data_IF_367268864625
#
_entry.id   IF_367268864625
#
_cell.length_a   1.000
_cell.length_b   1.000
_cell.length_c   1.000
_cell.angle_alpha   90.00
_cell.angle_beta   90.00
_cell.angle_gamma   90.00
#
_symmetry.space_group_name_H-M   'P 1'
#
loop_
_entity.id
_entity.type
_entity.pdbx_description
1 polymer ?
#
# COMPACT_ATOMS: atom_id res chain seq x y z
N UNK A 1 12.32 -9.77 -39.98
CA UNK A 1 12.21 -10.20 -38.75
C UNK A 1 10.71 -9.07 -38.46
N UNK A 2 9.89 -10.50 -37.94
CA UNK A 2 8.30 -8.97 -37.39
C UNK A 2 8.88 -8.55 -36.16
N UNK A 3 8.36 -7.84 -36.41
CA UNK A 3 8.64 -6.76 -35.30
C UNK A 3 8.37 -6.94 -33.76
N UNK A 4 6.89 -8.15 -33.72
CA UNK A 4 6.77 -8.70 -32.47
C UNK A 4 8.19 -9.32 -32.33
N UNK A 5 8.80 -9.95 -32.87
CA UNK A 5 10.10 -11.32 -32.64
C UNK A 5 11.43 -10.02 -32.13
N UNK A 6 11.43 -8.72 -32.81
CA UNK A 6 12.44 -7.66 -32.23
C UNK A 6 12.13 -7.59 -31.01
N UNK A 7 10.91 -7.23 -30.77
CA UNK A 7 10.30 -6.64 -29.11
C UNK A 7 10.83 -7.53 -28.22
N UNK A 8 9.92 -8.62 -28.76
CA UNK A 8 10.59 -9.59 -27.62
C UNK A 8 11.60 -9.97 -27.41
N UNK A 9 12.38 -10.23 -28.23
CA UNK A 9 14.08 -10.35 -28.37
C UNK A 9 14.49 -8.97 -27.29
N UNK A 10 13.82 -8.09 -27.76
CA UNK A 10 14.65 -6.44 -26.48
C UNK A 10 14.15 -7.01 -25.27
N UNK A 11 12.76 -7.49 -25.18
CA UNK A 11 12.61 -7.51 -24.03
C UNK A 11 13.06 -8.86 -23.48
N UNK A 12 13.42 -9.75 -23.52
CA UNK A 12 14.03 -11.10 -23.38
C UNK A 12 15.86 -10.15 -23.08
N UNK A 13 16.16 -9.62 -24.16
CA UNK A 13 17.44 -9.07 -23.81
C UNK A 13 17.44 -8.40 -22.59
N UNK A 14 16.46 -7.41 -22.30
CA UNK A 14 16.01 -6.34 -20.79
C UNK A 14 16.65 -7.33 -19.79
N UNK A 15 15.44 -8.46 -19.64
CA UNK A 15 15.62 -9.67 -18.95
C UNK A 15 16.67 -10.43 -18.70
N UNK A 16 17.77 -10.65 -19.60
CA UNK A 16 18.57 -11.72 -19.36
C UNK A 16 20.17 -10.59 -19.45
N UNK A 17 19.67 -8.97 -19.33
CA UNK A 17 20.95 -8.20 -18.95
C UNK A 17 20.82 -7.87 -17.85
N UNK A 18 19.56 -8.47 -16.90
CA UNK A 18 19.55 -8.09 -15.53
C UNK A 18 20.44 -8.87 -13.87
N UNK A 19 21.33 -10.13 -14.87
CA UNK A 19 21.68 -11.37 -14.33
C UNK A 19 23.31 -10.39 -14.89
N UNK A 20 23.67 -9.04 -14.29
CA UNK A 20 25.32 -9.12 -13.87
C UNK A 20 25.51 -8.56 -13.36
N UNK A 21 26.45 -8.77 -12.18
CA UNK A 21 27.06 -9.13 -10.79
C UNK A 21 27.04 -7.55 -10.60
N UNK A 22 26.24 -7.06 -9.04
CA UNK A 22 26.45 -6.31 -7.64
C UNK A 22 27.55 -5.12 -8.20
N UNK A 23 26.83 -4.33 -8.62
CA UNK A 23 27.53 -2.72 -8.08
C UNK A 23 26.86 -2.33 -6.78
N UNK A 24 27.90 -3.46 -5.39
CA UNK A 24 27.28 -3.05 -4.01
C UNK A 24 27.66 -1.29 -3.84
N UNK A 25 27.05 -0.61 -4.54
CA UNK A 25 26.26 0.72 -3.86
C UNK A 25 26.23 0.01 -1.78
N UNK A 26 26.83 0.72 -0.93
CA UNK A 26 26.71 0.83 0.45
C UNK A 26 25.44 1.72 0.86
N UNK A 27 24.28 0.85 0.24
CA UNK A 27 23.35 1.33 0.21
C UNK A 27 22.98 1.45 1.68
N UNK A 28 23.05 2.26 2.97
CA UNK A 28 22.47 2.58 4.36
C UNK A 28 21.01 2.60 3.61
N UNK A 29 20.86 1.46 4.55
CA UNK A 29 18.98 0.68 4.41
C UNK A 29 18.08 2.02 4.74
N UNK A 30 18.71 2.74 6.33
CA UNK A 30 17.87 3.56 6.86
C UNK A 30 16.54 3.25 7.27
N UNK A 31 16.85 1.88 7.06
CA UNK A 31 15.46 1.22 7.67
C UNK A 31 15.15 1.40 9.51
N UNK A 32 13.77 1.50 9.69
CA UNK A 32 13.27 1.59 10.71
C UNK A 32 13.50 3.73 11.67
N UNK A 33 13.72 4.13 10.66
CA UNK A 33 14.21 5.69 10.58
C UNK A 33 12.37 6.75 10.26
N UNK A 34 11.48 5.99 9.94
CA UNK A 34 10.35 6.42 9.61
C UNK A 34 9.22 6.22 10.87
N UNK A 35 8.14 7.06 10.61
CA UNK A 35 6.83 6.61 11.50
C UNK A 35 6.04 6.26 10.11
N UNK A 36 4.52 5.83 11.14
CA UNK A 36 3.69 5.36 9.51
C UNK A 36 3.83 4.38 9.40
N UNK A 37 4.21 3.18 9.92
CA UNK A 37 4.79 1.68 8.79
C UNK A 37 3.67 1.16 8.19
N UNK A 38 2.22 1.16 9.15
CA UNK A 38 1.17 0.63 8.31
C UNK A 38 0.88 1.38 6.80
N UNK A 39 1.12 2.54 6.86
CA UNK A 39 0.89 2.98 5.12
C UNK A 39 1.38 2.25 4.48
N UNK A 40 2.35 1.16 4.34
CA UNK A 40 3.38 0.25 3.35
C UNK A 40 2.37 -1.17 3.69
N UNK A 41 1.92 -1.40 4.42
CA UNK A 41 1.03 -2.80 4.08
C UNK A 41 0.15 -2.55 3.62
N UNK A 42 0.21 -3.91 2.09
CA UNK A 42 -1.02 -3.83 1.19
C UNK A 42 -2.15 -3.70 1.06
N UNK A 43 -2.67 -3.00 0.14
CA UNK A 43 -4.40 -2.43 0.04
C UNK A 43 -4.55 -3.52 -1.41
N UNK A 44 -5.91 -4.31 -0.91
CA UNK A 44 -6.70 -4.93 -2.20
C UNK A 44 -5.57 -6.69 -2.20
N UNK A 45 -6.49 -7.46 -2.34
CA UNK A 45 -6.66 -8.62 -2.52
C UNK A 45 -5.46 -9.36 -3.86
N UNK A 46 -6.33 -8.71 -4.97
CA UNK A 46 -5.71 -8.09 -6.50
C UNK A 46 -4.25 -7.99 -6.35
N UNK A 47 -3.56 -6.45 -6.35
CA UNK A 47 -2.40 -6.15 -5.94
C UNK A 47 -1.49 -7.04 -4.93
N UNK A 48 -1.99 -7.29 -3.75
CA UNK A 48 -1.31 -8.36 -2.83
C UNK A 48 -0.95 -9.58 -3.40
N UNK A 49 -2.35 -10.09 -4.17
CA UNK A 49 -1.64 -11.67 -5.15
C UNK A 49 -0.92 -11.48 -6.21
N UNK A 50 -0.46 -10.27 -6.42
CA UNK A 50 0.65 -9.86 -7.50
C UNK A 50 1.83 -9.42 -7.28
N UNK A 51 2.21 -9.40 -5.89
CA UNK A 51 3.08 -8.84 -5.14
C UNK A 51 3.28 -7.43 -4.95
N UNK A 52 2.47 -6.92 -5.35
CA UNK A 52 2.35 -5.22 -5.02
C UNK A 52 2.71 -4.60 -6.26
N UNK A 53 3.18 -5.30 -7.19
CA UNK A 53 3.73 -5.10 -8.66
C UNK A 53 2.40 -4.34 -9.69
N UNK A 54 1.76 -3.67 -9.50
CA UNK A 54 0.48 -2.86 -10.12
C UNK A 54 0.52 -1.47 -10.17
N UNK A 55 1.60 -0.69 -9.95
CA UNK A 55 1.73 0.75 -9.85
C UNK A 55 1.73 1.30 -11.49
N UNK A 56 1.48 0.30 -12.65
CA UNK A 56 0.69 0.81 -13.95
C UNK A 56 -0.44 -0.33 -14.23
N UNK A 57 -0.72 -1.18 -13.43
CA UNK A 57 -2.07 -1.89 -14.12
C UNK A 57 -2.78 -1.98 -12.37
N UNK A 58 -2.87 -0.75 -12.28
CA UNK A 58 -4.47 -0.42 -11.16
C UNK A 58 -5.03 0.55 -11.47
N UNK A 59 -6.83 -0.04 -11.73
CA UNK A 59 -7.59 0.89 -11.79
C UNK A 59 -9.01 0.47 -11.74
N UNK A 60 -9.13 0.50 -10.30
CA UNK A 60 -10.40 0.28 -9.33
C UNK A 60 -9.65 1.13 -7.75
N UNK A 61 -10.43 0.66 -7.01
CA UNK A 61 -10.37 1.62 -5.86
C UNK A 61 -9.85 1.79 -5.25
N UNK A 62 -8.46 0.40 -4.88
CA UNK A 62 -7.16 0.06 -4.79
C UNK A 62 -6.40 0.87 -5.12
N UNK A 63 -6.47 1.91 -6.22
CA UNK A 63 -5.94 2.85 -6.97
C UNK A 63 -5.12 3.93 -5.85
N UNK A 64 -6.16 4.29 -5.24
CA UNK A 64 -5.63 5.44 -4.41
C UNK A 64 -4.91 5.16 -3.36
N UNK A 65 -4.73 3.80 -3.35
CA UNK A 65 -3.71 3.55 -2.36
C UNK A 65 -2.11 3.00 -3.41
N UNK A 66 -2.16 2.91 -4.50
CA UNK A 66 -1.05 2.35 -4.91
C UNK A 66 -0.24 3.25 -5.93
N UNK A 67 -1.33 3.79 -6.51
CA UNK A 67 -1.51 4.62 -8.01
C UNK A 67 -2.31 6.11 -8.37
N UNK A 68 -2.46 6.66 -7.81
CA UNK A 68 -3.85 7.88 -7.72
C UNK A 68 -4.29 7.72 -9.50
N UNK A 69 -3.21 7.92 -10.30
CA UNK A 69 -3.80 8.30 -11.54
C UNK A 69 -5.01 6.96 -12.45
N UNK A 70 -4.41 6.01 -11.63
CA UNK A 70 -5.01 4.49 -11.59
C UNK A 70 -6.97 4.70 -11.38
N UNK A 71 -7.30 5.60 -10.82
CA UNK A 71 -8.91 5.87 -10.95
C UNK A 71 -9.19 6.72 -11.87
N UNK A 72 -8.89 7.29 -12.73
CA UNK A 72 -8.96 7.72 -13.70
C UNK A 72 -10.05 6.92 -14.82
N UNK A 73 -9.60 5.89 -14.85
CA UNK A 73 -10.47 4.95 -15.80
C UNK A 73 -11.88 4.54 -15.80
N UNK A 74 -12.21 4.73 -14.01
CA UNK A 74 -13.58 4.22 -13.84
C UNK A 74 -14.76 4.80 -14.47
N UNK A 75 -15.57 3.80 -14.99
CA UNK A 75 -16.47 4.16 -15.86
C UNK A 75 -17.92 4.38 -14.59
N UNK A 76 -18.14 3.70 -13.78
CA UNK A 76 -18.81 3.26 -12.79
C UNK A 76 -18.46 3.45 -11.38
N UNK A 77 -19.55 3.98 -10.35
CA UNK A 77 -19.23 4.09 -9.06
C UNK A 77 -18.97 2.92 -8.76
N UNK A 78 -17.86 2.34 -7.90
CA UNK A 78 -17.26 1.54 -7.19
C UNK A 78 -16.99 1.58 -5.64
N UNK A 79 -17.28 0.81 -4.97
CA UNK A 79 -17.04 0.74 -3.58
C UNK A 79 -15.95 -0.80 -3.23
N UNK A 80 -15.03 -0.38 -2.56
CA UNK A 80 -14.14 -1.61 -1.86
C UNK A 80 -14.11 -1.67 -0.51
N UNK A 81 -14.12 -3.02 -0.05
CA UNK A 81 -14.00 -3.28 1.42
C UNK A 81 -12.91 -4.67 1.51
N UNK A 82 -11.85 -4.72 2.63
CA UNK A 82 -11.14 -5.28 2.55
C UNK A 82 -10.40 -5.54 4.05
N UNK A 83 -10.38 -6.77 4.29
CA UNK A 83 -10.02 -7.57 5.46
C UNK A 83 -9.13 -8.15 5.56
N UNK A 84 -8.00 -7.77 6.01
CA UNK A 84 -6.45 -8.93 6.09
C UNK A 84 -6.23 -9.13 7.52
N UNK A 85 -6.20 -10.54 7.95
CA UNK A 85 -5.68 -11.28 9.16
C UNK A 85 -4.41 -11.02 9.76
N UNK A 86 -3.59 -9.81 9.66
CA UNK A 86 -2.52 -9.79 9.84
C UNK A 86 -1.81 -10.11 10.95
N UNK A 87 -0.26 -10.23 11.60
CA UNK A 87 0.25 -11.09 12.51
C UNK A 87 -0.24 -10.12 13.87
N UNK A 88 -0.29 -11.29 14.90
CA UNK A 88 -0.52 -11.47 15.85
C UNK A 88 -1.21 -10.48 16.76
N UNK A 89 -3.01 -11.11 16.15
CA UNK A 89 -4.32 -10.46 16.36
C UNK A 89 -4.13 -8.85 15.68
N UNK A 90 -3.35 -8.49 15.19
CA UNK A 90 -3.51 -7.41 14.22
C UNK A 90 -4.47 -7.27 13.11
N UNK A 91 -5.50 -6.12 12.76
CA UNK A 91 -6.23 -6.36 11.77
C UNK A 91 -5.99 -5.38 10.69
N UNK A 92 -6.25 -5.23 9.70
CA UNK A 92 -5.51 -4.49 8.73
C UNK A 92 -6.80 -4.30 7.75
N UNK A 93 -7.76 -3.23 8.09
CA UNK A 93 -9.14 -2.96 7.52
C UNK A 93 -8.80 -2.28 6.01
N UNK A 94 -9.65 -2.17 5.10
CA UNK A 94 -9.19 -0.76 4.12
C UNK A 94 -11.09 -0.94 3.61
N UNK A 95 -11.72 0.85 3.44
CA UNK A 95 -12.58 1.33 2.80
C UNK A 95 -11.94 2.16 1.46
N UNK A 96 -12.88 1.76 0.57
CA UNK A 96 -12.82 3.00 -0.43
C UNK A 96 -14.31 3.08 -1.04
N UNK A 97 -14.49 4.20 -1.69
CA UNK A 97 -15.55 4.47 -2.80
C UNK A 97 -15.42 5.37 -3.31
N UNK A 98 -15.39 5.43 -5.02
CA UNK A 98 -14.88 5.97 -6.08
C UNK A 98 -16.33 6.63 -6.80
N UNK A 99 -16.16 7.73 -7.30
CA UNK A 99 -17.15 8.47 -8.17
C UNK A 99 -16.98 9.20 -9.15
N UNK A 100 -17.11 8.39 -10.74
CA UNK A 100 -17.07 9.29 -11.98
C UNK A 100 -17.54 10.38 -12.03
N UNK A 101 -17.06 10.97 -12.29
CA UNK A 101 -17.50 12.72 -13.04
C UNK A 101 -17.67 12.85 -14.59
N UNK A 102 -17.77 13.72 -15.28
CA UNK A 102 -17.55 14.15 -16.58
C UNK A 102 -16.44 14.73 -16.40
N UNK A 103 -15.79 15.15 -15.33
CA UNK A 103 -14.01 15.59 -15.62
C UNK A 103 -12.93 15.02 -15.03
N UNK A 104 -13.37 13.74 -14.80
CA UNK A 104 -12.49 13.11 -14.17
C UNK A 104 -13.53 12.28 -12.80
N UNK A 105 -12.49 11.64 -11.85
CA UNK A 105 -13.28 10.91 -10.66
C UNK A 105 -12.52 10.90 -9.72
N UNK A 106 -13.75 11.30 -8.34
CA UNK A 106 -13.45 12.07 -7.02
C UNK A 106 -13.23 10.41 -6.38
N UNK A 107 -12.46 10.20 -4.84
CA UNK A 107 -12.19 9.36 -4.71
C UNK A 107 -12.15 9.55 -3.08
N UNK A 108 -12.57 8.69 -1.89
CA UNK A 108 -12.24 8.39 -0.68
C UNK A 108 -11.95 7.30 -0.12
N UNK A 109 -10.66 7.35 1.10
CA UNK A 109 -10.51 5.84 1.75
C UNK A 109 -10.04 6.14 2.75
N UNK A 110 -10.27 5.45 3.46
CA UNK A 110 -10.03 4.77 4.75
C UNK A 110 -8.94 3.29 4.84
N UNK A 111 -8.12 3.62 5.57
CA UNK A 111 -7.19 2.42 6.11
C UNK A 111 -7.14 2.21 7.43
N UNK A 112 -7.02 1.07 8.04
CA UNK A 112 -7.02 1.07 9.60
C UNK A 112 -6.61 -0.26 9.82
N UNK A 113 -5.08 0.27 10.65
CA UNK A 113 -4.67 -1.14 11.46
C UNK A 113 -5.00 -0.72 12.62
N UNK A 114 -5.79 -2.12 13.45
CA UNK A 114 -6.24 -2.24 14.98
C UNK A 114 -5.54 -3.12 15.63
N UNK A 115 -5.35 -2.85 16.48
CA UNK A 115 -4.80 -3.92 17.89
C UNK A 115 -6.09 -4.23 18.69
N UNK A 116 -5.78 -5.23 19.14
CA UNK A 116 -7.23 -5.67 20.30
C UNK A 116 -6.04 -4.54 21.71
N UNK A 117 -6.92 -5.24 22.42
CA UNK A 117 -6.94 -4.76 23.83
C UNK A 117 -5.79 -5.31 24.55
N UNK A 118 -4.42 -4.11 25.22
CA UNK A 118 -3.73 -5.03 25.56
C UNK A 118 -3.39 -4.73 27.38
N UNK A 119 -3.12 -5.65 27.90
CA UNK A 119 -3.41 -5.31 29.43
C UNK A 119 -2.12 -4.21 29.86
N UNK A 120 -2.35 -3.41 30.70
CA UNK A 120 -1.70 -2.69 31.36
C UNK A 120 -0.70 -3.33 32.33
N UNK A 121 0.48 -3.21 32.52
CA UNK A 121 1.50 -3.84 33.13
C UNK A 121 2.22 -2.49 33.56
N UNK A 122 2.53 -2.76 35.20
CA UNK A 122 3.73 -2.16 36.34
C UNK A 122 4.53 -2.95 36.72
N UNK A 123 5.63 -1.93 37.12
CA UNK A 123 6.58 -2.55 37.86
C UNK A 123 5.89 -3.65 39.46
N UNK A 124 4.96 -2.75 39.85
CA UNK A 124 4.04 -3.31 40.96
C UNK A 124 3.45 -4.31 40.67
N UNK A 125 2.39 -4.52 39.42
CA UNK A 125 1.48 -5.49 38.71
C UNK A 125 2.32 -5.68 37.23
N UNK A 126 3.40 -6.49 37.46
CA UNK A 126 3.84 -7.27 36.25
C UNK A 126 2.92 -8.34 35.86
N UNK A 127 1.84 -9.14 36.37
CA UNK A 127 1.03 -9.63 35.77
C UNK A 127 -0.21 -9.21 35.07
N UNK A 128 -0.16 -7.17 35.00
CA UNK A 128 -1.53 -7.17 34.65
C UNK A 128 -2.26 -6.14 36.03
N UNK A 129 -2.38 -4.88 35.92
CA UNK A 129 -3.24 -3.72 36.96
C UNK A 129 -5.00 -3.80 37.19
N UNK A 130 -5.15 -4.71 35.91
CA UNK A 130 -6.90 -4.96 35.92
C UNK A 130 -6.89 -3.87 34.83
N UNK A 131 -6.23 -2.60 34.64
CA UNK A 131 -7.29 -1.67 33.29
C UNK A 131 -6.36 -2.28 31.91
N UNK A 132 -7.11 -2.02 30.89
CA UNK A 132 -6.69 -2.03 29.20
C UNK A 132 -6.26 -1.05 28.71
N UNK A 133 -5.72 -0.84 27.46
CA UNK A 133 -5.72 -0.14 26.64
C UNK A 133 -5.58 -0.97 25.47
N UNK A 134 -5.17 0.34 24.25
CA UNK A 134 -5.74 0.20 22.96
C UNK A 134 -4.44 1.17 22.20
N UNK A 135 -4.15 0.30 20.80
CA UNK A 135 -3.60 1.29 19.70
C UNK A 135 -4.22 0.67 18.76
N UNK A 136 -4.00 1.98 17.87
CA UNK A 136 -4.79 1.85 16.01
C UNK A 136 -3.57 2.95 16.05
N UNK A 137 -3.88 2.93 13.89
CA UNK A 137 -3.51 3.54 13.57
C UNK A 137 -4.62 3.40 12.40
N UNK A 138 -4.97 4.93 11.76
CA UNK A 138 -5.61 5.27 10.42
C UNK A 138 -4.94 6.52 10.11
N UNK A 139 -5.46 5.95 8.02
CA UNK A 139 -5.16 6.73 7.46
C UNK A 139 -6.59 6.90 6.68
N UNK A 140 -7.06 8.70 6.32
CA UNK A 140 -8.55 8.69 6.00
C UNK A 140 -7.57 9.59 4.92
N UNK A 141 -7.91 9.60 3.13
CA UNK A 141 -7.60 10.21 2.19
C UNK A 141 -9.06 10.54 0.96
N UNK A 142 -8.65 11.64 0.24
CA UNK A 142 -9.47 11.96 -0.68
C UNK A 142 -8.37 11.82 -1.95
N UNK A 143 -8.91 11.85 -3.41
CA UNK A 143 -8.87 11.51 -4.54
C UNK A 143 -9.32 12.38 -5.13
N UNK A 144 -8.54 12.73 -6.17
CA UNK A 144 -9.13 12.93 -7.10
C UNK A 144 -8.33 12.75 -8.65
N UNK A 145 -8.89 12.12 -9.75
CA UNK A 145 -7.64 11.45 -10.90
C UNK A 145 -8.70 11.90 -12.19
N UNK A 146 -7.61 12.12 -13.01
CA UNK A 146 -8.09 12.54 -14.40
C UNK A 146 -7.43 12.17 -15.69
N UNK A 147 -7.71 12.15 -16.99
CA UNK A 147 -7.40 12.57 -17.83
C UNK A 147 -6.49 13.59 -18.30
N UNK A 148 -5.61 14.05 -18.27
CA UNK A 148 -4.75 15.27 -18.91
C UNK A 148 -4.42 14.99 -20.42
N UNK A 149 -4.08 14.37 -21.18
CA UNK A 149 -4.10 13.81 -22.45
C UNK A 149 -5.07 12.75 -22.89
N UNK A 150 -4.81 12.68 -24.47
CA UNK A 150 -5.06 11.15 -24.94
C UNK A 150 -4.20 9.77 -23.95
N UNK A 151 -4.80 8.86 -23.62
CA UNK A 151 -3.34 7.90 -22.52
C UNK A 151 -2.56 8.34 -21.87
N UNK A 152 -2.91 9.83 -21.19
CA UNK A 152 -1.91 9.90 -20.31
C UNK A 152 -3.32 10.55 -19.37
N UNK A 153 -3.03 9.87 -17.53
CA UNK A 153 -3.76 10.18 -16.29
C UNK A 153 -2.23 10.81 -15.43
N UNK A 154 -3.65 11.61 -14.44
CA UNK A 154 -2.78 12.01 -13.73
C UNK A 154 -3.81 11.67 -12.70
N UNK A 155 -3.34 11.57 -11.54
CA UNK A 155 -3.75 11.89 -9.95
C UNK A 155 -3.38 11.78 -8.77
N UNK A 156 -3.69 12.70 -7.56
CA UNK A 156 -3.56 13.07 -6.33
C UNK A 156 -4.51 12.41 -4.85
N UNK A 157 -3.94 12.02 -4.06
CA UNK A 157 -4.95 11.67 -2.80
C UNK A 157 -3.87 12.73 -1.91
N UNK A 158 -4.38 13.12 -0.92
CA UNK A 158 -4.34 14.18 0.24
C UNK A 158 -4.96 12.88 1.55
N UNK A 159 -3.74 12.91 2.22
CA UNK A 159 -3.88 11.88 3.27
C UNK A 159 -4.05 12.37 4.80
N UNK A 160 -5.01 12.05 5.86
CA UNK A 160 -4.81 12.34 7.21
C UNK A 160 -4.74 11.21 7.87
N UNK A 161 -3.11 11.10 8.44
CA UNK A 161 -2.44 9.76 9.36
C UNK A 161 -2.87 10.32 10.31
N UNK A 162 -3.17 9.27 11.47
CA UNK A 162 -3.13 9.63 12.55
C UNK A 162 -2.83 7.93 13.23
N UNK A 163 -2.05 7.97 14.79
CA UNK A 163 -1.85 6.93 15.36
C UNK A 163 -2.06 7.19 16.79
N UNK A 164 -2.46 6.28 17.27
CA UNK A 164 -2.72 6.30 18.97
C UNK A 164 -2.00 5.11 19.64
N UNK A 165 -1.60 5.29 20.84
CA UNK A 165 -0.65 3.89 21.58
C UNK A 165 -0.96 4.68 23.07
N UNK A 166 -2.16 4.11 23.82
CA UNK A 166 -2.28 4.27 25.00
C UNK A 166 -2.26 6.08 24.94
N UNK A 167 -1.86 6.85 26.27
CA UNK A 167 -2.44 7.82 26.02
C UNK A 167 -1.62 9.01 25.43
N UNK A 168 -1.33 8.81 24.28
CA UNK A 168 0.03 9.05 23.06
C UNK A 168 -0.36 9.11 21.83
N UNK A 169 -0.27 10.11 21.26
CA UNK A 169 -0.77 10.02 19.66
C UNK A 169 -0.02 10.97 18.77
N UNK A 170 -0.21 10.58 17.45
CA UNK A 170 0.72 11.53 16.03
C UNK A 170 -0.12 11.72 15.49
N UNK A 171 0.13 12.71 14.30
CA UNK A 171 -0.54 13.02 12.98
C UNK A 171 -0.02 13.72 12.43
N UNK A 172 -0.14 13.34 10.93
CA UNK A 172 0.44 13.99 9.98
C UNK A 172 -0.66 14.11 9.05
N UNK A 173 0.23 15.03 7.75
CA UNK A 173 -0.50 15.22 6.59
C UNK A 173 -0.02 14.67 5.13
N UNK A 174 -0.36 13.73 4.35
CA UNK A 174 0.54 13.56 3.63
C UNK A 174 0.19 13.52 2.07
N UNK A 175 0.48 13.64 0.56
CA UNK A 175 0.00 13.37 -0.50
C UNK A 175 1.05 12.77 -0.99
N UNK A 176 -0.12 11.55 -1.95
CA UNK A 176 0.54 11.35 -3.06
C UNK A 176 0.22 11.68 -4.39
N UNK A 177 0.92 11.35 -5.42
CA UNK A 177 0.82 11.83 -7.07
C UNK A 177 1.35 10.84 -7.90
N UNK A 178 0.11 10.60 -8.78
CA UNK A 178 0.63 9.14 -9.54
C UNK A 178 0.56 9.77 -11.09
N UNK A 179 0.62 9.36 -12.18
CA UNK A 179 0.68 9.19 -13.14
C UNK A 179 0.76 7.67 -13.63
N UNK A 180 -0.26 7.79 -14.88
CA UNK A 180 0.10 6.75 -15.98
C UNK A 180 0.20 6.69 -17.25
N UNK A 181 0.92 6.17 -17.89
CA UNK A 181 0.66 5.99 -19.23
C UNK A 181 0.48 4.84 -20.25
N UNK A 182 -0.63 5.19 -21.39
CA UNK A 182 -0.81 3.80 -21.96
C UNK A 182 -0.11 3.94 -23.41
N UNK A 183 0.40 2.97 -23.76
CA UNK A 183 1.45 3.50 -24.50
C UNK A 183 0.34 3.19 -25.82
N UNK A 184 0.85 3.73 -27.27
CA UNK A 184 -0.40 3.30 -28.22
C UNK A 184 -0.01 2.02 -28.74
N UNK A 185 0.64 1.20 -28.72
CA UNK A 185 1.18 -0.01 -29.20
C UNK A 185 1.57 -0.96 -28.17
N UNK A 186 1.43 -2.21 -28.58
CA UNK A 186 1.59 -3.57 -28.22
C UNK A 186 1.28 -3.85 -25.90
N UNK A 187 0.34 -2.73 -26.41
CA UNK A 187 -0.60 -3.07 -24.44
C UNK A 187 0.47 -3.12 -23.89
N UNK A 188 1.01 -2.04 -23.70
CA UNK A 188 2.57 -1.74 -22.62
C UNK A 188 1.90 -0.40 -21.86
N UNK A 189 1.92 -0.51 -20.82
CA UNK A 189 1.67 0.58 -19.69
C UNK A 189 2.79 1.04 -18.88
N UNK A 190 2.93 2.64 -18.70
CA UNK A 190 3.66 2.71 -17.53
C UNK A 190 3.55 3.41 -16.50
N UNK A 191 3.94 3.30 -15.13
CA UNK A 191 3.26 4.32 -14.15
C UNK A 191 4.36 4.72 -13.21
N UNK A 192 4.06 5.84 -12.62
CA UNK A 192 4.70 6.49 -11.89
C UNK A 192 3.98 6.89 -10.58
N UNK A 193 4.58 6.31 -9.31
CA UNK A 193 3.88 6.85 -8.36
C UNK A 193 4.76 7.55 -7.37
N UNK A 194 4.23 8.56 -6.38
CA UNK A 194 5.29 9.10 -5.56
C UNK A 194 3.86 9.14 -3.81
N UNK A 195 4.41 7.81 -3.48
CA UNK A 195 3.53 8.18 -2.13
C UNK A 195 4.35 8.73 -0.25
N UNK A 196 3.14 9.43 -0.29
CA UNK A 196 3.42 9.46 1.70
C UNK A 196 4.33 11.12 1.75
N UNK A 197 4.30 11.86 0.76
CA UNK A 197 5.11 13.36 0.35
C UNK A 197 4.30 14.07 2.07
N UNK A 198 4.96 13.83 2.56
CA UNK A 198 3.98 14.69 4.03
C UNK A 198 4.94 15.51 5.44
N UNK A 199 3.99 15.80 6.14
CA UNK A 199 4.67 16.52 7.35
C UNK A 199 5.45 15.12 8.55
N UNK A 200 5.88 15.38 9.26
CA UNK A 200 6.70 14.54 10.34
C UNK A 200 6.01 14.55 11.51
N UNK A 201 6.00 13.13 11.82
CA UNK A 201 4.79 12.70 12.96
C UNK A 201 5.81 12.99 14.49
N UNK A 202 5.16 12.61 14.99
CA UNK A 202 5.48 13.27 16.52
C UNK A 202 4.67 13.03 17.58
N UNK A 203 5.20 11.58 18.24
CA UNK A 203 3.86 11.10 19.78
C UNK A 203 3.99 12.52 20.69
N UNK A 204 2.98 13.01 20.64
CA UNK A 204 2.49 13.57 22.19
C UNK A 204 1.27 13.32 22.66
N UNK A 205 1.08 13.30 24.44
CA UNK A 205 -0.09 13.36 24.90
C UNK A 205 0.09 13.08 26.19
N UNK A 206 -0.64 13.06 27.48
CA UNK A 206 -0.53 12.97 28.63
C UNK A 206 0.19 11.87 29.25
N UNK A 207 0.56 10.79 28.47
CA UNK A 207 1.19 9.63 29.22
C UNK A 207 2.90 10.21 28.83
N UNK A 208 3.17 11.32 28.42
CA UNK A 208 4.45 11.83 28.39
C UNK A 208 4.88 13.02 29.69
N UNK A 209 3.59 12.82 30.28
CA UNK A 209 3.61 13.84 31.65
C UNK A 209 4.62 12.43 32.92
N UNK A 210 5.67 13.85 33.03
CA UNK A 210 6.28 12.73 34.25
C UNK A 210 6.24 14.28 35.35
N UNK A 211 6.19 13.61 36.68
CA UNK A 211 6.38 14.52 37.46
C UNK A 211 8.03 14.35 38.08
N UNK A 212 8.53 15.85 38.44
CA UNK A 212 9.98 16.02 38.64
C UNK A 212 10.05 16.96 39.34
N UNK A 213 11.59 16.45 40.69
CA UNK A 213 11.50 17.70 41.50
C UNK A 213 13.03 18.47 40.37
N UNK A 214 12.79 19.88 40.42
CA UNK A 214 13.46 20.53 39.61
C UNK A 214 14.77 21.18 40.69
N UNK A 215 14.47 21.06 41.72
CA UNK A 215 15.37 21.70 42.54
C UNK A 215 15.09 20.72 44.02
N UNK A 216 15.84 19.68 44.12
CA UNK A 216 15.91 18.12 45.08
C UNK A 216 16.28 18.77 46.11
N UNK A 217 17.09 20.18 46.23
CA UNK A 217 17.72 21.10 47.66
C UNK A 217 17.02 21.69 48.53
N UNK A 218 15.91 21.71 47.96
CA UNK A 218 14.96 22.86 48.67
C UNK A 218 13.82 21.76 49.23
N UNK A 219 13.78 22.00 50.37
CA UNK A 219 12.47 21.00 51.14
C UNK A 219 11.31 21.45 50.92
N UNK A 220 10.47 22.17 50.29
CA UNK A 220 9.20 22.55 49.56
C UNK A 220 8.64 20.96 48.45
N UNK A 221 7.59 20.82 49.02
CA UNK A 221 6.67 20.20 47.77
C UNK A 221 6.43 20.34 46.92
N UNK A 222 7.46 21.01 45.64
CA UNK A 222 7.11 21.09 44.76
C UNK A 222 7.87 20.41 43.67
N UNK A 223 6.23 19.26 43.36
CA UNK A 223 6.96 18.58 42.07
C UNK A 223 5.83 19.24 41.41
N UNK A 224 6.65 19.34 39.94
CA UNK A 224 6.51 20.24 38.69
C UNK A 224 6.26 19.11 37.60
N UNK A 225 4.97 18.97 37.25
CA UNK A 225 5.02 18.55 35.64
C UNK A 225 5.55 18.55 35.19
N UNK A 226 6.71 18.14 34.54
CA UNK A 226 7.38 17.99 33.12
C UNK A 226 6.85 17.04 31.75
N UNK A 227 7.43 17.33 30.60
CA UNK A 227 6.79 16.14 29.55
C UNK A 227 8.13 15.81 28.94
N UNK A 228 7.95 15.04 28.64
CA UNK A 228 9.04 13.94 28.09
C UNK A 228 9.17 14.43 26.19
N UNK A 229 10.05 14.84 26.15
CA UNK A 229 10.56 14.91 24.73
C UNK A 229 10.42 14.21 23.90
N UNK A 230 9.93 13.92 22.87
CA UNK A 230 9.81 12.96 21.73
C UNK A 230 10.49 13.19 20.70
N UNK A 231 10.90 12.27 19.48
CA UNK A 231 11.54 12.79 18.40
C UNK A 231 10.45 12.88 17.18
N UNK A 232 11.04 13.56 16.07
CA UNK A 232 10.07 13.91 14.92
C UNK A 232 10.65 13.03 13.92
N UNK A 233 9.64 12.07 13.02
CA UNK A 233 10.02 11.06 11.89
C UNK A 233 9.25 11.66 10.77
N UNK A 234 9.78 11.36 9.90
CA UNK A 234 9.58 11.44 8.44
C UNK A 234 8.02 10.38 8.30
N UNK A 235 7.05 10.39 7.22
CA UNK A 235 6.45 9.39 6.88
C UNK A 235 7.54 8.52 6.12
N UNK A 236 6.69 7.70 5.37
CA UNK A 236 7.66 6.30 4.46
C UNK A 236 7.16 6.86 3.11
N UNK A 237 8.13 7.65 2.62
CA UNK A 237 7.76 8.30 1.49
C UNK A 237 8.44 6.76 0.41
N UNK A 238 7.53 6.86 -1.19
CA UNK A 238 7.86 5.69 -1.47
C UNK A 238 7.97 6.23 -3.12
N UNK A 239 8.76 6.41 -4.17
CA UNK A 239 9.04 6.46 -5.42
C UNK A 239 8.38 4.60 -5.92
N UNK A 240 7.89 4.64 -6.49
CA UNK A 240 7.67 3.47 -7.28
C UNK A 240 7.47 4.10 -9.06
N UNK A 241 8.13 2.87 -9.79
CA UNK A 241 8.21 3.01 -11.22
C UNK A 241 7.62 1.56 -11.86
N UNK A 242 6.81 1.71 -12.24
CA UNK A 242 5.74 0.25 -13.04
C UNK A 242 6.07 0.24 -14.55
N UNK A 243 5.66 -0.84 -14.80
CA UNK A 243 5.96 -1.56 -16.61
C UNK A 243 4.39 -2.42 -16.22
N UNK A 244 3.48 -2.88 -16.96
CA UNK A 244 2.76 -3.80 -16.98
C UNK A 244 2.59 -4.07 -18.90
N UNK A 245 2.61 -5.05 -18.95
CA UNK A 245 2.47 -5.57 -20.59
C UNK A 245 1.15 -6.74 -20.38
N UNK A 246 0.38 -6.52 -21.54
CA UNK A 246 -0.89 -7.38 -22.03
C UNK A 246 -0.54 -8.31 -22.58
N UNK A 247 0.45 -9.78 -22.75
CA UNK A 247 0.77 -10.07 -23.46
C UNK A 247 -0.05 -11.13 -24.15
N UNK A 248 -1.22 -11.27 -24.08
CA UNK A 248 -2.49 -12.26 -24.11
C UNK A 248 -3.53 -10.80 -23.79
N UNK A 249 -4.06 -10.77 -24.87
CA UNK A 249 -5.91 -9.83 -24.70
C UNK A 249 -6.80 -10.11 -26.09
N UNK A 250 -7.81 -11.84 -25.69
CA UNK A 250 -8.67 -12.29 -25.73
C UNK A 250 -9.70 -12.29 -25.17
N UNK A 251 -11.19 -11.98 -26.13
CA UNK A 251 -12.17 -12.27 -24.90
C UNK A 251 -12.21 -13.45 -24.14
N UNK A 252 -11.77 -14.86 -24.81
CA UNK A 252 -11.56 -16.11 -23.63
C UNK A 252 -10.28 -16.37 -22.27
N UNK A 253 -9.42 -15.31 -22.75
CA UNK A 253 -7.97 -15.34 -21.98
C UNK A 253 -7.37 -13.74 -21.90
N UNK A 254 -7.12 -13.46 -20.76
CA UNK A 254 -6.34 -12.22 -20.90
C UNK A 254 -4.76 -13.03 -19.89
N UNK A 255 -3.48 -12.68 -20.26
CA UNK A 255 -2.10 -12.64 -19.75
C UNK A 255 -1.57 -11.25 -19.70
N UNK A 256 -1.48 -10.70 -18.28
CA UNK A 256 -0.60 -9.43 -17.83
C UNK A 256 0.29 -9.97 -17.40
N UNK A 257 1.90 -9.37 -17.10
CA UNK A 257 2.98 -9.56 -16.64
C UNK A 257 3.17 -8.02 -16.10
N UNK A 258 3.86 -7.67 -14.98
CA UNK A 258 4.11 -6.59 -14.26
C UNK A 258 5.27 -6.72 -13.12
N UNK A 259 5.94 -5.44 -13.32
CA UNK A 259 6.94 -4.92 -13.01
C UNK A 259 7.04 -3.54 -12.37
N UNK A 260 7.24 -3.48 -11.16
CA UNK A 260 7.53 -1.93 -9.98
C UNK A 260 9.05 -2.13 -9.86
N UNK A 261 9.26 -1.26 -9.74
CA UNK A 261 10.82 -0.69 -9.17
C UNK A 261 10.23 0.08 -8.20
N UNK A 262 11.06 -0.10 -6.73
CA UNK A 262 10.58 0.42 -5.73
C UNK A 262 11.62 1.02 -5.15
N UNK A 263 11.79 2.51 -4.31
CA UNK A 263 12.82 3.56 -4.19
C UNK A 263 11.83 3.88 -2.90
N UNK A 264 12.11 3.16 -1.67
CA UNK A 264 11.69 3.64 -0.38
C UNK A 264 12.39 5.04 0.51
N UNK A 265 12.00 5.70 1.19
CA UNK A 265 13.21 6.44 1.76
C UNK A 265 13.81 5.55 3.05
N UNK A 266 13.47 4.79 3.78
CA UNK A 266 13.46 3.89 5.18
C UNK A 266 14.13 2.61 4.24
N UNK A 267 14.57 2.33 3.23
CA UNK A 267 14.92 0.80 2.82
C UNK A 267 15.69 0.98 1.75
N UNK A 268 16.34 0.21 1.42
CA UNK A 268 16.77 -0.55 0.06
C UNK A 268 16.02 -0.29 -1.11
N UNK A 269 16.57 0.04 -2.24
CA UNK A 269 15.34 -0.44 -3.75
C UNK A 269 15.28 -1.52 -3.99
N UNK A 270 14.24 -1.95 -4.38
CA UNK A 270 13.80 -3.49 -4.83
C UNK A 270 12.91 -3.81 -5.65
N UNK A 271 12.66 -4.27 -6.71
CA UNK A 271 11.72 -4.88 -7.89
C UNK A 271 10.52 -6.01 -7.22
N UNK A 272 9.69 -5.89 -7.82
CA UNK A 272 8.55 -7.08 -7.29
C UNK A 272 8.27 -6.89 -8.87
N UNK A 273 7.63 -8.17 -8.87
CA UNK A 273 7.05 -8.95 -10.39
C UNK A 273 6.24 -9.58 -9.95
N UNK A 274 4.93 -9.31 -10.95
CA UNK A 274 3.31 -9.78 -10.89
C UNK A 274 3.14 -10.28 -12.31
N UNK A 275 2.39 -11.20 -12.10
CA UNK A 275 1.70 -11.99 -13.79
C UNK A 275 -0.02 -11.84 -12.77
N UNK A 276 -0.67 -11.75 -13.63
CA UNK A 276 -2.45 -12.00 -13.83
C UNK A 276 -3.02 -12.72 -14.65
N UNK A 277 -3.77 -13.52 -14.67
CA UNK A 277 -3.98 -14.63 -15.46
C UNK A 277 -6.08 -14.60 -16.01
N UNK A 278 -7.02 -13.98 -16.43
CA UNK A 278 -8.36 -13.83 -16.58
C UNK A 278 -8.51 -14.50 -17.88
N UNK A 279 -9.85 -15.81 -17.36
CA UNK A 279 -10.22 -16.55 -18.16
C UNK A 279 -11.75 -16.22 -18.07
N UNK A 280 -12.37 -16.55 -19.34
CA UNK A 280 -13.67 -16.53 -19.68
C UNK A 280 -14.31 -15.00 -19.40
N UNK A 281 -13.65 -14.09 -19.99
CA UNK A 281 -13.88 -12.73 -20.07
C UNK A 281 -13.29 -12.01 -18.15
N UNK A 282 -13.03 -12.30 -17.85
CA UNK A 282 -12.41 -12.02 -16.72
C UNK A 282 -13.32 -12.87 -15.11
N UNK A 283 -14.42 -13.69 -15.63
CA UNK A 283 -14.71 -14.27 -14.70
C UNK A 283 -14.23 -14.94 -13.61
N UNK A 284 -13.11 -16.10 -14.06
CA UNK A 284 -11.51 -16.26 -13.15
C UNK A 284 -10.44 -15.08 -13.38
N UNK A 285 -9.68 -15.19 -12.05
CA UNK A 285 -8.99 -14.57 -12.22
C UNK A 285 -7.59 -15.50 -11.58
N UNK A 286 -6.21 -15.80 -12.06
CA UNK A 286 -5.34 -15.83 -11.40
C UNK A 286 -4.09 -15.29 -11.24
N UNK A 287 -3.18 -15.15 -10.07
CA UNK A 287 -2.60 -14.12 -9.66
C UNK A 287 -1.68 -14.71 -9.11
N UNK A 288 0.01 -14.21 -9.39
CA UNK A 288 1.22 -14.70 -8.47
C UNK A 288 2.03 -14.01 -8.76
N UNK A 289 2.86 -13.29 -7.82
CA UNK A 289 3.71 -12.34 -7.32
C UNK A 289 4.98 -12.59 -6.94
N UNK A 290 5.96 -12.08 -6.79
CA UNK A 290 7.20 -11.94 -6.07
C UNK A 290 7.72 -10.81 -5.49
N UNK A 291 7.16 -10.34 -4.26
CA UNK A 291 7.76 -8.81 -4.08
C UNK A 291 9.15 -8.37 -3.64
N UNK A 292 9.74 -7.46 -3.38
CA UNK A 292 10.69 -6.57 -3.10
C UNK A 292 11.95 -7.75 -3.34
N UNK A 293 12.56 -7.89 -4.51
CA UNK A 293 13.60 -9.14 -4.94
C UNK A 293 14.70 -7.36 -4.92
N UNK A 294 15.75 -8.08 -4.72
CA UNK A 294 17.16 -7.67 -4.35
C UNK A 294 17.01 -6.88 -2.22
N UNK A 295 16.05 -6.76 -1.92
CA UNK A 295 15.74 -6.12 -0.56
C UNK A 295 16.68 -6.97 0.09
N UNK A 296 17.58 -6.05 1.34
CA UNK A 296 18.55 -6.59 2.25
C UNK A 296 17.89 -7.70 3.33
N UNK A 297 16.69 -7.09 3.75
CA UNK A 297 16.25 -7.76 4.84
C UNK A 297 14.73 -7.95 4.73
N UNK A 298 14.69 -9.15 3.16
CA UNK A 298 13.11 -9.60 1.84
C UNK A 298 12.85 -10.52 3.44
N UNK A 299 11.21 -9.76 3.90
CA UNK A 299 10.79 -11.21 4.67
C UNK A 299 9.70 -11.57 3.81
N UNK A 300 8.74 -10.97 3.08
CA UNK A 300 7.74 -11.22 2.16
C UNK A 300 8.22 -12.37 0.92
N UNK A 301 7.96 -13.32 0.56
CA UNK A 301 8.33 -14.20 -0.14
C UNK A 301 8.24 -14.66 -1.58
N UNK A 302 6.57 -15.36 -1.88
CA UNK A 302 5.92 -15.41 -2.71
C UNK A 302 4.26 -14.89 -2.17
N UNK A 303 3.85 -14.71 -3.14
CA UNK A 303 2.32 -13.98 -3.17
C UNK A 303 1.50 -14.57 -4.45
N UNK A 304 0.34 -15.14 -3.43
CA UNK A 304 -1.05 -16.02 -4.57
C UNK A 304 -2.23 -15.45 -4.75
N UNK A 305 -2.48 -15.09 -6.30
CA UNK A 305 -4.12 -14.57 -5.54
C UNK A 305 -5.23 -15.39 -6.72
N UNK A 306 -6.35 -14.95 -6.14
CA UNK A 306 -7.60 -15.91 -7.08
C UNK A 306 -8.93 -14.55 -7.02
N UNK A 307 -9.29 -14.27 -8.07
CA UNK A 307 -10.64 -13.43 -8.17
C UNK A 307 -11.97 -13.95 -8.66
N UNK A 308 -13.21 -13.46 -8.28
CA UNK A 308 -14.36 -13.94 -9.05
C UNK A 308 -14.33 -12.73 -9.69
N UNK A 309 -14.79 -12.30 -10.71
CA UNK A 309 -15.84 -10.92 -11.42
C UNK A 309 -17.20 -11.46 -11.68
N UNK A 310 -18.19 -10.68 -11.74
CA UNK A 310 -19.59 -10.97 -12.20
C UNK A 310 -20.45 -9.49 -12.57
N UNK A 311 -20.52 -9.50 -13.57
CA UNK A 311 -22.00 -8.76 -14.02
C UNK A 311 -22.97 -9.28 -13.65
N UNK A 312 -23.88 -8.33 -13.44
CA UNK A 312 -25.42 -8.29 -13.40
C UNK A 312 -26.15 -7.49 -14.05
N UNK A 313 -27.36 -7.49 -14.72
CA UNK A 313 -28.72 -6.63 -15.45
C UNK A 313 -27.77 -5.83 -16.39
N UNK A 314 -27.25 -6.64 -17.02
CA UNK A 314 -26.33 -5.88 -18.37
C UNK A 314 -25.21 -4.72 -18.09
N UNK A 315 -24.19 -4.89 -17.16
CA UNK A 315 -23.24 -4.78 -16.31
C UNK A 315 -23.76 -3.38 -15.62
N UNK A 316 -24.83 -2.95 -15.21
CA UNK A 316 -25.34 -2.10 -14.37
C UNK A 316 -24.71 -2.35 -13.34
N UNK A 317 -24.32 -3.71 -12.48
CA UNK A 317 -24.33 -4.07 -11.42
C UNK A 317 -22.77 -5.04 -11.31
N UNK A 318 -21.66 -4.47 -10.93
CA UNK A 318 -20.62 -6.03 -11.09
C UNK A 318 -20.25 -6.34 -9.29
N UNK A 319 -19.87 -7.50 -9.57
CA UNK A 319 -19.05 -7.68 -8.07
C UNK A 319 -18.41 -8.12 -8.44
N UNK A 320 -17.32 -8.16 -7.20
CA UNK A 320 -15.99 -8.99 -7.77
C UNK A 320 -15.60 -8.99 -6.26
N UNK A 321 -14.76 -10.59 -6.36
CA UNK A 321 -14.61 -11.20 -4.81
C UNK A 321 -13.09 -11.36 -5.21
N UNK A 322 -11.91 -11.38 -4.56
CA UNK A 322 -10.49 -11.27 -4.46
C UNK A 322 -10.32 -11.81 -3.22
N UNK A 323 -9.34 -12.86 -3.05
CA UNK A 323 -8.67 -13.81 -2.19
C UNK A 323 -7.23 -13.68 -2.57
N UNK A 324 -6.32 -13.43 -1.44
CA UNK A 324 -4.57 -13.51 -1.53
C UNK A 324 -3.83 -13.90 -0.36
N UNK A 325 -3.13 -14.75 -1.18
CA UNK A 325 -2.11 -15.00 0.25
C UNK A 325 -0.87 -14.95 -0.11
N UNK A 326 -0.09 -14.31 1.20
CA UNK A 326 0.91 -13.74 0.98
C UNK A 326 2.09 -14.36 1.84
N UNK A 327 3.02 -14.94 1.43
CA UNK A 327 4.23 -16.06 2.49
C UNK A 327 5.14 -15.36 3.02
N UNK A 328 5.23 -15.52 4.52
CA UNK A 328 6.34 -14.60 5.27
C UNK A 328 7.66 -15.55 5.91
N UNK A 329 8.94 -15.29 5.77
CA UNK A 329 9.89 -16.19 5.98
C UNK A 329 9.86 -16.40 7.61
N UNK A 330 9.58 -15.35 8.40
CA UNK A 330 9.47 -15.45 10.00
C UNK A 330 7.78 -15.45 10.59
N UNK A 331 6.81 -14.89 10.12
CA UNK A 331 5.61 -14.79 10.49
C UNK A 331 4.51 -15.84 9.93
N UNK A 332 4.84 -16.83 9.23
CA UNK A 332 3.84 -17.22 8.41
C UNK A 332 3.15 -17.15 7.11
N UNK A 333 1.78 -16.59 7.26
CA UNK A 333 1.27 -15.99 6.46
C UNK A 333 0.37 -15.58 6.60
N UNK A 334 -0.12 -14.64 5.20
CA UNK A 334 -1.26 -13.34 5.91
C UNK A 334 -2.47 -13.49 4.84
N UNK A 335 -3.52 -13.90 5.26
CA UNK A 335 -4.67 -14.26 4.36
C UNK A 335 -5.29 -12.73 4.05
N UNK A 336 -5.65 -12.29 2.85
CA UNK A 336 -6.42 -11.42 2.64
C UNK A 336 -7.78 -11.54 1.44
N UNK A 337 -8.82 -10.85 2.28
CA UNK A 337 -10.39 -11.09 1.24
C UNK A 337 -10.33 -9.53 1.13
N UNK A 338 -10.92 -9.04 -0.17
CA UNK A 338 -11.11 -7.86 -0.77
C UNK A 338 -12.66 -8.30 -1.43
N UNK A 339 -13.74 -7.51 -1.92
CA UNK A 339 -14.82 -7.85 -1.37
C UNK A 339 -15.56 -5.89 -2.54
N UNK A 340 -15.51 -5.94 -3.34
CA UNK A 340 -15.77 -4.66 -4.73
C UNK A 340 -17.47 -4.82 -5.22
N UNK A 341 -17.91 -3.81 -5.06
CA UNK A 341 -19.41 -3.99 -6.00
C UNK A 341 -18.92 -2.27 -6.81
N UNK A 342 -19.35 -2.96 -7.93
CA UNK A 342 -19.86 -1.69 -9.14
C UNK A 342 -21.00 -1.12 -9.41
N UNK A 343 -21.62 -0.08 -9.88
CA UNK A 343 -23.20 0.36 -9.88
C UNK A 343 -23.05 2.20 -10.02
#
# INVERSE_FOLDING_TARGET
MNNKKVILLIFTLIVSMGISETIVAQSVSKTGTTAGQFLRIPVGARASGMGGAVTADVGDVSAMFWNPAGLADLEQNELMVEYADWFVDINHNYFGLAIPSKKGVFGVNVTALTMGEFEETTFDFPEGTGRTFEAYMLSGGVTYATYLFDKFRIGGNLKFVHEKIFQTSSTAMALDIGTLYELPFYGIRFGVSVTNIGTKMQLDGDGLITPVDIDDQNEGNYIADSKLATGRFDLPLMLKVGFAYDAVDTEDLRATISVDGANPSDNVQSVSFGAEVGLLDDLFLVRGGVPYLGQRDRTQEYNFGIGINRGFNNNSLGLKFDYAYESYKYLGSVNRISLQIMF
#
